data_IF_674172011132
#
_entry.id   IF_674172011132
#
_cell.length_a   1.000
_cell.length_b   1.000
_cell.length_c   1.000
_cell.angle_alpha   90.00
_cell.angle_beta   90.00
_cell.angle_gamma   90.00
#
_symmetry.space_group_name_H-M   'P 1'
#
loop_
_entity.id
_entity.type
_entity.pdbx_description
1 polymer ?
#
# COMPACT_ATOMS: atom_id res chain seq x y z
N UNK A 1 -37.10 21.63 30.87
CA UNK A 1 -36.69 21.62 31.86
C UNK A 1 -36.14 20.78 32.58
N UNK A 2 -34.36 20.99 33.24
CA UNK A 2 -33.40 20.32 34.13
C UNK A 2 -32.21 19.87 32.61
N UNK A 3 -31.23 21.28 32.57
CA UNK A 3 -30.29 20.85 32.67
C UNK A 3 -29.71 19.99 33.57
N UNK A 4 -28.27 19.46 33.16
CA UNK A 4 -27.21 19.22 33.85
C UNK A 4 -25.86 18.78 33.18
N UNK A 5 -24.99 19.56 33.62
CA UNK A 5 -23.53 20.50 33.01
C UNK A 5 -22.76 19.18 34.39
N UNK A 6 -21.53 19.04 33.44
CA UNK A 6 -20.76 18.91 34.52
C UNK A 6 -19.28 19.33 34.24
N UNK A 7 -18.69 19.85 35.36
CA UNK A 7 -17.30 20.90 35.30
C UNK A 7 -16.02 19.10 35.23
N UNK A 8 -15.06 20.83 34.23
CA UNK A 8 -13.76 19.99 34.37
C UNK A 8 -13.13 19.49 35.75
N UNK A 9 -12.07 19.22 35.53
CA UNK A 9 -11.03 18.37 37.04
C UNK A 9 -9.39 18.32 35.99
N UNK A 10 -8.43 19.58 35.94
CA UNK A 10 -7.42 19.72 35.64
C UNK A 10 -6.21 19.43 36.91
N UNK A 11 -5.52 18.72 36.98
CA UNK A 11 -4.54 18.13 37.88
C UNK A 11 -3.04 18.36 37.25
N UNK A 12 -2.83 19.62 37.80
CA UNK A 12 -0.81 19.69 37.48
C UNK A 12 -0.34 19.11 38.73
N UNK A 13 0.59 18.28 38.86
CA UNK A 13 1.44 18.09 39.90
C UNK A 13 2.67 17.57 39.63
N UNK A 14 3.90 19.10 39.79
CA UNK A 14 4.85 19.04 39.67
C UNK A 14 5.56 18.91 41.39
N UNK A 15 6.50 18.14 41.54
CA UNK A 15 7.28 18.22 43.61
C UNK A 15 8.53 18.12 42.78
N UNK A 16 9.42 19.05 42.91
CA UNK A 16 10.52 18.98 42.75
C UNK A 16 11.25 18.67 44.28
N UNK A 17 12.47 17.85 44.96
CA UNK A 17 12.99 18.34 46.43
C UNK A 17 14.39 18.08 45.75
N UNK A 18 15.04 19.14 45.86
CA UNK A 18 16.24 19.28 46.49
C UNK A 18 16.39 18.70 47.88
N UNK A 19 17.92 18.16 47.99
CA UNK A 19 18.51 18.53 49.39
C UNK A 19 19.42 16.97 49.64
N UNK A 20 20.62 17.46 49.98
CA UNK A 20 21.51 18.44 50.62
C UNK A 20 22.91 17.20 50.76
N UNK A 21 24.13 17.85 50.38
CA UNK A 21 25.41 17.56 50.60
C UNK A 21 25.79 17.80 51.97
N UNK A 22 26.76 16.60 52.61
CA UNK A 22 27.40 16.79 53.57
C UNK A 22 28.64 16.18 53.93
N UNK A 23 29.84 17.05 53.33
CA UNK A 23 31.15 16.21 53.40
C UNK A 23 31.43 16.27 55.27
N UNK A 24 32.84 15.38 55.12
CA UNK A 24 33.44 15.29 56.56
C UNK A 24 34.61 14.33 56.22
N UNK A 25 35.68 15.02 55.95
CA UNK A 25 36.91 14.47 56.64
C UNK A 25 37.79 15.05 58.03
N UNK A 26 39.03 14.81 57.81
CA UNK A 26 39.62 13.73 57.75
C UNK A 26 40.28 13.37 59.48
N UNK A 27 40.79 12.00 59.50
CA UNK A 27 41.87 12.22 60.37
C UNK A 27 43.19 10.69 60.38
N UNK A 28 44.41 11.25 60.03
CA UNK A 28 45.30 10.29 60.30
C UNK A 28 45.96 10.75 61.54
N UNK A 29 47.05 10.16 62.56
CA UNK A 29 47.95 8.96 62.24
C UNK A 29 48.10 7.94 63.04
N UNK A 30 48.96 6.90 63.07
CA UNK A 30 49.46 6.76 64.15
C UNK A 30 50.81 5.54 63.81
N UNK A 31 51.99 5.65 63.61
CA UNK A 31 53.13 4.99 63.58
C UNK A 31 53.10 3.64 64.62
N UNK A 32 54.50 2.95 64.56
CA UNK A 32 55.08 1.35 65.21
C UNK A 32 54.29 0.46 65.36
N UNK A 33 55.11 -0.69 65.16
CA UNK A 33 56.49 -0.80 65.03
C UNK A 33 56.79 -2.18 64.63
N UNK A 34 58.21 -2.58 64.29
CA UNK A 34 58.81 -3.25 63.55
C UNK A 34 59.70 -4.55 64.77
N UNK A 35 59.64 -5.66 64.66
CA UNK A 35 61.06 -6.14 64.84
C UNK A 35 60.93 -7.57 63.52
N UNK A 36 62.18 -7.41 63.72
CA UNK A 36 63.30 -8.45 62.66
C UNK A 36 63.01 -9.66 63.12
N UNK A 37 63.80 -10.74 62.51
CA UNK A 37 63.71 -11.75 61.47
C UNK A 37 63.58 -13.57 62.10
N UNK A 38 63.35 -14.35 61.08
CA UNK A 38 63.80 -15.28 61.09
C UNK A 38 62.73 -16.37 60.34
N UNK A 39 64.02 -17.15 59.65
CA UNK A 39 64.04 -18.64 58.65
C UNK A 39 63.62 -18.50 57.30
N UNK A 40 64.84 -18.77 56.91
CA UNK A 40 64.88 -19.32 54.92
C UNK A 40 63.85 -20.40 54.62
N UNK A 41 62.61 -20.53 53.90
CA UNK A 41 62.44 -21.72 53.40
C UNK A 41 62.65 -21.64 51.78
N UNK A 42 63.14 -22.30 50.97
CA UNK A 42 63.35 -22.34 49.72
C UNK A 42 62.46 -22.30 49.20
N UNK A 43 61.38 -21.36 48.75
CA UNK A 43 60.21 -21.69 47.67
C UNK A 43 60.88 -21.84 46.43
N UNK A 44 60.38 -23.18 45.90
CA UNK A 44 60.50 -23.64 44.39
C UNK A 44 59.61 -22.70 43.78
N UNK A 45 60.23 -22.53 43.07
CA UNK A 45 59.37 -21.56 41.75
C UNK A 45 58.54 -22.67 40.89
N UNK A 46 57.44 -22.65 41.50
CA UNK A 46 56.20 -23.24 40.03
C UNK A 46 56.19 -22.36 38.97
N UNK A 47 56.67 -22.18 38.42
CA UNK A 47 57.10 -21.61 36.77
C UNK A 47 54.85 -21.99 36.50
N UNK A 48 53.92 -21.01 36.85
CA UNK A 48 53.06 -20.98 36.43
C UNK A 48 53.45 -20.66 34.83
N UNK A 49 52.27 -21.97 34.21
CA UNK A 49 52.57 -22.11 32.76
C UNK A 49 51.15 -20.72 32.00
N UNK A 50 51.78 -19.92 31.05
CA UNK A 50 50.83 -18.68 31.08
C UNK A 50 49.60 -19.65 30.63
N UNK A 51 48.36 -18.74 31.22
CA UNK A 51 46.98 -19.10 30.66
C UNK A 51 47.22 -18.83 29.13
N UNK A 52 46.40 -19.72 28.33
CA UNK A 52 45.67 -20.06 27.12
C UNK A 52 45.32 -18.73 26.45
N UNK A 53 46.48 -18.10 25.66
CA UNK A 53 45.68 -16.76 25.02
C UNK A 53 44.67 -16.93 24.97
N UNK A 54 43.44 -16.06 25.12
CA UNK A 54 42.56 -15.59 24.72
C UNK A 54 42.25 -15.73 23.04
N UNK A 55 41.36 -16.33 22.12
CA UNK A 55 41.38 -16.72 21.10
C UNK A 55 40.94 -15.48 20.64
N UNK A 56 41.59 -15.10 19.46
CA UNK A 56 41.55 -13.55 18.73
C UNK A 56 40.33 -13.43 18.08
N UNK A 57 39.46 -12.48 18.17
CA UNK A 57 38.09 -12.48 17.68
C UNK A 57 38.13 -12.72 16.02
N UNK A 58 37.26 -13.66 16.21
CA UNK A 58 37.20 -13.41 14.59
C UNK A 58 36.84 -12.63 13.82
N UNK A 59 37.73 -12.40 12.67
CA UNK A 59 37.07 -11.27 11.62
C UNK A 59 35.79 -10.92 11.61
N UNK A 60 35.16 -10.03 11.97
CA UNK A 60 33.86 -9.55 11.85
C UNK A 60 33.49 -9.99 9.86
N UNK A 61 32.27 -10.30 9.38
CA UNK A 61 32.51 -10.50 8.00
C UNK A 61 32.26 -9.00 7.18
N UNK A 62 32.55 -9.06 6.29
CA UNK A 62 32.81 -8.01 5.42
C UNK A 62 31.14 -7.49 5.08
N UNK A 63 31.35 -6.07 5.09
CA UNK A 63 29.73 -5.91 4.92
C UNK A 63 28.82 -6.08 3.46
N UNK A 64 27.85 -6.59 3.59
CA UNK A 64 27.40 -5.85 2.32
C UNK A 64 27.35 -4.77 1.21
N UNK A 65 27.47 -5.21 0.13
CA UNK A 65 27.52 -4.09 -1.06
C UNK A 65 26.45 -3.23 -1.23
N UNK A 66 26.33 -2.44 -1.74
CA UNK A 66 25.21 -1.61 -2.30
C UNK A 66 24.40 -2.57 -3.31
N UNK A 67 23.52 -2.90 -3.70
CA UNK A 67 22.83 -3.71 -4.40
C UNK A 67 22.18 -2.55 -5.47
N UNK A 68 21.47 -3.23 -6.40
CA UNK A 68 20.49 -1.93 -7.34
C UNK A 68 19.27 -1.56 -6.81
N UNK A 69 18.82 -0.21 -6.90
CA UNK A 69 17.46 -0.21 -6.22
C UNK A 69 16.36 -1.05 -7.10
N UNK A 70 15.43 -1.15 -6.15
CA UNK A 70 14.30 -1.22 -6.47
C UNK A 70 13.15 -0.69 -6.29
N UNK A 71 12.06 -1.02 -7.28
CA UNK A 71 10.15 -0.68 -6.61
C UNK A 71 9.89 -1.44 -5.99
N UNK A 72 9.67 -0.87 -4.84
CA UNK A 72 9.46 -1.74 -4.03
C UNK A 72 7.53 -1.34 -3.54
N UNK A 73 6.62 -2.26 -3.70
CA UNK A 73 5.47 -1.00 -3.57
C UNK A 73 5.37 0.20 -4.14
N UNK A 74 5.72 0.36 -5.35
CA UNK A 74 6.12 1.77 -6.64
C UNK A 74 7.19 2.92 -5.29
N UNK A 75 7.31 2.62 -3.98
CA UNK A 75 8.55 3.28 -3.68
C UNK A 75 10.04 2.81 -4.40
N UNK A 76 10.90 3.43 -4.64
CA UNK A 76 12.49 3.45 -4.66
C UNK A 76 12.88 3.70 -3.72
N UNK A 77 13.71 1.82 -3.97
CA UNK A 77 14.09 0.90 -2.53
C UNK A 77 15.67 1.29 -3.02
N UNK A 78 16.80 1.45 -2.07
CA UNK A 78 17.92 0.99 -2.02
C UNK A 78 18.21 -0.36 -1.39
N UNK A 79 18.79 -1.34 -2.30
CA UNK A 79 19.06 -2.62 -1.45
C UNK A 79 20.56 -2.81 -1.30
N UNK A 80 20.74 -3.88 -0.20
CA UNK A 80 21.98 -4.35 -0.39
C UNK A 80 21.98 -6.18 -1.57
N UNK A 81 23.48 -6.56 -1.39
CA UNK A 81 23.30 -7.75 -1.80
C UNK A 81 24.78 -8.49 -1.63
N UNK A 82 24.52 -9.63 -1.70
CA UNK A 82 25.63 -10.54 -1.16
C UNK A 82 26.58 -11.12 -2.62
N UNK A 83 25.15 -10.82 -3.66
CA UNK A 83 25.86 -11.49 -5.22
C UNK A 83 25.01 -12.25 -5.08
N UNK A 84 24.28 -12.50 -4.61
CA UNK A 84 23.37 -13.84 -5.02
C UNK A 84 21.31 -13.37 -5.09
N UNK A 85 21.15 -12.68 -3.45
CA UNK A 85 19.92 -12.18 -3.05
C UNK A 85 20.14 -10.33 -2.94
N UNK A 86 19.42 -9.83 -3.32
CA UNK A 86 18.54 -8.71 -2.79
C UNK A 86 18.05 -8.76 -1.39
N UNK A 87 18.70 -7.54 -0.61
CA UNK A 87 18.04 -7.15 0.94
C UNK A 87 17.76 -5.95 1.03
N UNK A 88 16.49 -5.93 1.90
CA UNK A 88 16.47 -4.08 2.07
C UNK A 88 16.05 -4.04 3.48
N UNK A 89 16.22 -3.47 3.89
CA UNK A 89 15.60 -3.03 5.78
C UNK A 89 14.36 -3.20 5.90
N UNK A 90 13.98 -4.00 7.07
CA UNK A 90 13.01 -5.01 7.24
C UNK A 90 11.93 -3.40 7.38
N UNK A 91 12.34 -2.85 8.47
CA UNK A 91 11.31 -1.45 8.46
C UNK A 91 10.61 -0.71 7.65
N UNK A 92 11.73 -0.50 6.23
CA UNK A 92 11.20 0.32 5.36
C UNK A 92 11.04 -0.99 3.82
N UNK A 93 11.11 -2.30 4.06
CA UNK A 93 9.89 -3.15 3.80
C UNK A 93 8.54 -3.70 4.36
N UNK A 94 8.16 -3.14 5.40
CA UNK A 94 7.19 -3.07 6.18
C UNK A 94 6.53 -1.47 5.65
N UNK A 95 7.00 -0.75 5.80
CA UNK A 95 6.70 0.80 5.72
C UNK A 95 5.99 0.71 4.22
N UNK A 96 7.11 0.47 3.02
CA UNK A 96 6.53 0.55 1.51
C UNK A 96 5.11 -0.59 1.46
N UNK A 97 5.01 -1.67 2.08
CA UNK A 97 4.13 -2.81 1.80
C UNK A 97 3.23 -2.65 2.91
N UNK A 98 2.72 -1.97 3.81
CA UNK A 98 1.44 -1.35 5.44
C UNK A 98 1.84 -2.82 5.82
N UNK A 99 2.87 -3.24 6.21
CA UNK A 99 2.56 -4.55 7.34
C UNK A 99 3.10 -3.96 8.58
N UNK A 100 2.97 -4.55 9.66
CA UNK A 100 3.83 -4.57 10.93
C UNK A 100 4.96 -4.95 10.75
N UNK A 101 6.19 -4.62 11.71
CA UNK A 101 7.24 -5.14 11.82
C UNK A 101 7.70 -4.86 12.88
N UNK A 102 8.22 -6.38 13.67
CA UNK A 102 9.01 -6.34 15.02
C UNK A 102 10.40 -7.18 14.94
N UNK A 103 11.20 -6.34 15.56
CA UNK A 103 12.82 -7.13 15.56
C UNK A 103 13.03 -7.57 16.79
N UNK A 104 12.90 -8.82 17.17
CA UNK A 104 13.22 -9.43 18.24
C UNK A 104 14.67 -9.93 17.95
N UNK A 105 15.33 -10.75 19.20
CA UNK A 105 16.37 -11.72 19.30
C UNK A 105 16.07 -12.93 18.64
N UNK A 106 15.01 -13.46 18.29
CA UNK A 106 14.89 -14.62 17.64
C UNK A 106 14.69 -14.35 16.13
N UNK A 107 14.74 -13.27 15.82
CA UNK A 107 14.63 -12.51 14.37
C UNK A 107 13.73 -11.67 13.94
N UNK A 108 13.12 -11.76 12.45
CA UNK A 108 12.23 -10.23 12.14
C UNK A 108 10.84 -10.83 11.93
N UNK A 109 9.85 -9.83 12.46
CA UNK A 109 8.61 -10.47 11.87
C UNK A 109 7.73 -9.43 11.71
N UNK A 110 7.11 -10.20 10.22
CA UNK A 110 6.43 -9.29 9.38
C UNK A 110 4.72 -9.80 9.76
N UNK A 111 4.01 -9.02 9.85
CA UNK A 111 2.91 -9.60 9.66
C UNK A 111 1.57 -8.45 8.99
N UNK A 112 0.53 -9.19 7.87
CA UNK A 112 -0.06 -8.77 6.98
C UNK A 112 -1.33 -9.53 6.87
N UNK A 113 -2.26 -8.68 7.19
CA UNK A 113 -3.65 -9.75 6.80
C UNK A 113 -3.95 -10.82 7.73
N UNK A 114 -3.79 -10.97 8.76
CA UNK A 114 -3.43 -12.21 9.95
C UNK A 114 -2.65 -13.25 9.49
N UNK A 115 -2.01 -13.01 8.44
CA UNK A 115 -0.69 -14.12 8.29
C UNK A 115 0.59 -13.20 8.95
N UNK A 116 1.43 -13.81 9.50
CA UNK A 116 2.57 -13.79 10.55
C UNK A 116 3.75 -14.52 9.70
N UNK A 117 4.85 -14.09 9.12
CA UNK A 117 6.03 -14.39 8.90
C UNK A 117 7.32 -14.50 9.77
N UNK A 118 8.38 -15.24 10.02
CA UNK A 118 9.68 -15.32 10.83
C UNK A 118 10.62 -15.57 9.69
N UNK A 119 11.43 -14.53 10.24
CA UNK A 119 12.64 -14.17 9.07
C UNK A 119 14.08 -14.21 10.39
N UNK A 120 14.64 -15.70 10.68
CA UNK A 120 15.89 -15.82 11.53
C UNK A 120 16.77 -14.76 11.29
N UNK A 121 17.46 -14.34 12.07
CA UNK A 121 18.50 -13.12 12.04
C UNK A 121 20.07 -14.57 12.54
N UNK A 122 20.34 -14.33 11.31
CA UNK A 122 21.37 -15.42 10.81
C UNK A 122 22.70 -14.42 11.24
N UNK A 123 24.36 -14.81 11.25
CA UNK A 123 25.58 -14.22 11.09
C UNK A 123 25.66 -14.27 9.33
N UNK A 124 26.27 -13.59 8.86
CA UNK A 124 26.59 -13.01 7.56
C UNK A 124 27.34 -14.52 6.74
N UNK A 125 27.93 -14.79 7.75
CA UNK A 125 28.54 -16.19 7.39
C UNK A 125 27.89 -17.81 7.54
N UNK A 126 26.53 -17.77 7.94
CA UNK A 126 25.97 -18.75 8.37
C UNK A 126 24.43 -18.54 7.30
N UNK A 127 24.49 -17.55 6.72
CA UNK A 127 22.66 -16.78 6.45
C UNK A 127 22.50 -17.88 5.31
N UNK A 128 20.97 -18.65 6.05
CA UNK A 128 20.83 -19.34 4.60
C UNK A 128 19.44 -18.43 3.69
N UNK A 129 19.04 -19.02 2.56
CA UNK A 129 17.70 -18.67 1.97
C UNK A 129 16.82 -17.91 2.91
N UNK A 130 16.63 -16.89 3.18
CA UNK A 130 14.81 -16.79 3.85
C UNK A 130 15.55 -16.10 5.17
N UNK A 131 16.86 -15.90 5.74
CA UNK A 131 17.22 -15.52 7.06
C UNK A 131 17.50 -14.28 6.37
N UNK A 132 17.13 -13.05 8.25
CA UNK A 132 17.42 -11.43 8.26
C UNK A 132 19.01 -11.62 8.86
N UNK A 133 19.48 -10.56 8.37
CA UNK A 133 20.59 -10.10 9.43
C UNK A 133 20.39 -8.65 9.74
N UNK A 134 21.41 -8.65 10.68
CA UNK A 134 22.10 -6.89 11.06
C UNK A 134 23.21 -6.27 10.58
N UNK A 135 22.82 -5.24 9.96
CA UNK A 135 23.54 -4.74 9.59
C UNK A 135 23.52 -2.73 10.23
N UNK A 136 24.89 -2.11 10.83
CA UNK A 136 24.57 -0.97 11.14
C UNK A 136 23.54 -0.50 11.96
N UNK A 137 23.19 -1.75 13.00
CA UNK A 137 22.41 -1.78 13.94
C UNK A 137 20.55 -1.67 12.93
N UNK A 138 20.57 -1.88 11.90
CA UNK A 138 19.39 -2.13 11.13
C UNK A 138 19.30 -3.74 10.89
N UNK A 139 17.78 -4.12 10.94
CA UNK A 139 17.78 -5.84 10.20
C UNK A 139 17.12 -5.44 9.09
N UNK A 140 17.67 -6.62 8.62
CA UNK A 140 18.00 -7.23 6.51
C UNK A 140 17.31 -8.06 6.36
N UNK A 141 16.23 -7.82 5.72
CA UNK A 141 15.21 -9.16 5.02
C UNK A 141 15.39 -9.59 3.57
N UNK A 142 15.70 -10.62 3.03
CA UNK A 142 16.10 -10.98 1.26
C UNK A 142 14.41 -10.69 0.63
N UNK A 143 14.88 -9.74 -0.28
CA UNK A 143 13.45 -9.07 -0.96
C UNK A 143 12.71 -9.75 -1.43
N UNK A 144 12.67 -10.95 -2.37
CA UNK A 144 12.38 -11.93 -2.94
C UNK A 144 11.83 -13.24 -2.31
N UNK A 145 12.36 -13.46 -1.33
CA UNK A 145 11.72 -14.59 0.04
C UNK A 145 10.42 -13.77 0.54
N UNK A 146 10.75 -12.84 1.06
CA UNK A 146 9.90 -11.67 1.45
C UNK A 146 8.75 -12.19 0.64
N UNK A 147 8.55 -11.46 -0.30
CA UNK A 147 7.81 -11.09 -1.34
C UNK A 147 6.84 -12.29 -1.92
N UNK A 148 7.54 -13.83 -1.87
CA UNK A 148 7.06 -15.05 -1.99
C UNK A 148 6.23 -15.52 -0.94
N UNK A 149 6.92 -15.39 0.35
CA UNK A 149 6.09 -15.78 1.88
C UNK A 149 4.74 -14.57 1.59
N UNK A 150 4.84 -13.42 1.64
CA UNK A 150 3.41 -12.49 1.35
C UNK A 150 2.43 -13.14 0.46
N UNK A 151 2.44 -13.96 -0.59
CA UNK A 151 2.47 -13.71 -1.94
C UNK A 151 2.59 -12.67 -2.60
N UNK A 152 3.23 -11.84 -2.63
CA UNK A 152 3.76 -10.38 -3.47
C UNK A 152 4.29 -11.21 -5.06
N UNK A 153 3.95 -9.99 -5.58
CA UNK A 153 4.27 -10.92 -7.31
C UNK A 153 5.46 -9.59 -8.03
N UNK A 154 6.37 -9.53 -8.78
CA UNK A 154 7.61 -9.08 -8.88
C UNK A 154 7.24 -8.99 -10.79
N UNK A 155 7.85 -7.86 -11.10
CA UNK A 155 8.05 -7.41 -12.74
C UNK A 155 8.82 -6.70 -12.97
N UNK A 156 9.24 -6.36 -13.92
CA UNK A 156 10.47 -4.77 -14.58
C UNK A 156 9.29 -3.94 -15.51
N UNK A 157 9.63 -2.64 -14.49
CA UNK A 157 9.18 -1.58 -14.79
C UNK A 157 9.48 -0.99 -16.28
N UNK A 158 9.14 -0.31 -17.06
CA UNK A 158 9.82 0.31 -18.43
C UNK A 158 11.27 0.89 -18.69
N UNK A 159 11.84 1.10 -17.19
CA UNK A 159 13.30 1.46 -16.65
C UNK A 159 14.38 0.36 -16.49
N UNK A 160 13.65 -0.94 -16.93
CA UNK A 160 14.26 -2.23 -16.48
C UNK A 160 14.35 -2.20 -15.19
N UNK A 161 13.88 -1.43 -14.14
CA UNK A 161 13.58 -1.89 -12.47
C UNK A 161 12.86 -2.53 -12.43
N UNK A 162 13.50 -4.00 -11.39
CA UNK A 162 12.40 -4.64 -10.88
C UNK A 162 11.53 -3.90 -9.43
N UNK A 163 9.90 -4.11 -9.42
CA UNK A 163 9.34 -4.08 -8.84
C UNK A 163 8.73 -5.15 -8.05
N UNK A 164 7.98 -4.75 -7.25
CA UNK A 164 7.37 -5.48 -6.16
C UNK A 164 5.96 -5.23 -5.73
N UNK A 165 5.19 -5.71 -6.12
CA UNK A 165 3.44 -5.32 -5.85
C UNK A 165 2.68 -5.96 -5.11
N UNK A 166 1.53 -5.71 -4.68
CA UNK A 166 0.40 -6.66 -4.20
C UNK A 166 -0.43 -7.11 -5.31
N UNK A 167 -0.67 -8.67 -5.33
CA UNK A 167 -2.04 -8.99 -6.33
C UNK A 167 -2.50 -9.26 -5.22
N UNK A 168 -4.00 -9.14 -5.49
CA UNK A 168 -5.32 -8.97 -4.78
C UNK A 168 -5.77 -10.66 -5.39
N UNK A 169 -6.13 -11.69 -4.39
CA UNK A 169 -7.35 -12.61 -5.14
C UNK A 169 -8.59 -12.34 -4.46
N UNK A 170 -9.49 -12.55 -5.74
CA UNK A 170 -10.86 -11.91 -5.27
C UNK A 170 -11.86 -13.27 -5.20
N UNK A 171 -12.36 -13.37 -4.43
CA UNK A 171 -13.44 -14.17 -4.62
C UNK A 171 -14.90 -13.93 -5.57
N UNK A 172 -15.63 -15.23 -5.93
CA UNK A 172 -16.90 -14.85 -6.65
C UNK A 172 -17.93 -13.91 -5.69
N UNK A 173 -18.12 -13.13 -6.19
CA UNK A 173 -19.37 -12.20 -5.75
C UNK A 173 -20.52 -13.12 -5.00
N UNK A 174 -21.41 -12.97 -4.35
CA UNK A 174 -22.66 -13.20 -3.99
C UNK A 174 -23.57 -13.05 -5.26
N UNK A 175 -24.76 -13.97 -5.75
CA UNK A 175 -25.73 -13.59 -6.69
C UNK A 175 -26.50 -12.63 -6.83
N UNK A 176 -26.74 -12.17 -7.39
CA UNK A 176 -28.07 -11.45 -7.00
C UNK A 176 -28.02 -10.01 -6.67
N UNK A 177 -27.05 -8.94 -6.02
CA UNK A 177 -27.14 -7.98 -5.33
C UNK A 177 -27.07 -7.03 -6.91
N UNK A 178 -28.05 -5.94 -6.58
CA UNK A 178 -27.01 -5.08 -7.31
C UNK A 178 -26.32 -4.06 -6.98
N UNK A 179 -25.14 -3.44 -8.23
CA UNK A 179 -24.52 -2.87 -7.71
C UNK A 179 -24.56 -1.22 -8.67
N UNK A 180 -25.16 0.18 -7.92
CA UNK A 180 -24.81 0.80 -9.40
C UNK A 180 -23.72 1.13 -9.68
N UNK A 181 -23.07 1.51 -10.75
CA UNK A 181 -21.34 1.85 -10.83
C UNK A 181 -21.57 2.87 -12.31
N UNK A 182 -21.34 4.07 -11.65
CA UNK A 182 -21.65 5.14 -12.09
C UNK A 182 -20.14 5.68 -12.69
N UNK A 183 -20.25 6.36 -13.86
CA UNK A 183 -18.98 6.59 -14.79
C UNK A 183 -18.94 8.10 -15.03
N UNK A 184 -18.36 8.66 -14.22
CA UNK A 184 -17.29 9.78 -14.64
C UNK A 184 -16.09 10.14 -15.54
N UNK A 185 -15.99 11.75 -15.63
CA UNK A 185 -14.62 11.79 -16.19
C UNK A 185 -14.24 12.87 -15.36
N UNK A 186 -13.96 14.40 -15.61
CA UNK A 186 -13.47 15.21 -15.28
C UNK A 186 -14.53 15.98 -14.04
N UNK A 187 -13.87 16.56 -12.85
CA UNK A 187 -14.55 16.76 -11.67
C UNK A 187 -14.12 18.44 -11.92
N UNK A 188 -14.56 19.32 -12.63
CA UNK A 188 -14.15 20.72 -12.86
C UNK A 188 -15.18 21.65 -13.48
N UNK A 189 -14.63 23.04 -13.06
CA UNK A 189 -15.68 24.01 -13.87
C UNK A 189 -14.85 24.58 -15.19
N UNK A 190 -13.71 24.35 -14.94
CA UNK A 190 -12.94 24.52 -15.81
C UNK A 190 -12.60 23.31 -17.54
N UNK A 191 -13.65 24.04 -18.23
CA UNK A 191 -14.03 23.36 -19.58
C UNK A 191 -12.74 23.11 -20.72
N UNK A 192 -11.63 22.12 -20.76
CA UNK A 192 -10.72 22.28 -21.77
C UNK A 192 -11.27 21.52 -22.57
N UNK A 193 -12.18 20.66 -22.49
CA UNK A 193 -12.26 19.51 -23.68
C UNK A 193 -13.60 19.25 -24.14
N UNK A 194 -14.00 18.09 -24.34
CA UNK A 194 -15.60 17.67 -24.28
C UNK A 194 -16.34 18.16 -22.87
N UNK A 195 -17.21 18.72 -23.10
CA UNK A 195 -18.15 19.69 -22.03
C UNK A 195 -18.77 18.65 -21.33
N UNK A 196 -19.52 17.88 -22.10
CA UNK A 196 -20.38 16.53 -21.12
C UNK A 196 -19.59 15.52 -20.38
N UNK A 197 -18.37 15.76 -20.24
CA UNK A 197 -17.25 14.57 -19.96
C UNK A 197 -17.45 15.42 -18.25
N UNK A 198 -17.60 16.61 -18.23
CA UNK A 198 -17.12 17.32 -16.90
C UNK A 198 -18.43 17.95 -15.77
N UNK A 199 -18.30 17.22 -14.64
CA UNK A 199 -19.16 17.14 -13.80
C UNK A 199 -18.45 18.54 -12.85
N UNK A 200 -19.23 19.52 -12.46
CA UNK A 200 -18.92 21.03 -11.43
C UNK A 200 -18.73 20.10 -9.67
N UNK A 201 -17.37 20.67 -9.36
CA UNK A 201 -17.42 20.27 -8.16
C UNK A 201 -18.75 20.76 -6.98
N UNK A 202 -19.33 21.45 -7.31
CA UNK A 202 -20.93 21.26 -6.38
C UNK A 202 -21.53 20.27 -6.87
N UNK A 203 -21.70 20.00 -7.93
CA UNK A 203 -22.64 18.73 -8.51
C UNK A 203 -22.39 17.97 -7.73
N UNK A 204 -20.79 17.22 -8.17
CA UNK A 204 -19.89 16.40 -7.24
C UNK A 204 -20.30 15.67 -5.60
N UNK A 205 -20.28 16.96 -5.63
CA UNK A 205 -20.40 17.11 -3.76
C UNK A 205 -21.61 17.74 -3.09
N UNK A 206 -23.04 17.07 -4.27
CA UNK A 206 -24.18 17.08 -3.26
C UNK A 206 -24.88 15.47 -3.69
N UNK A 207 -24.01 15.40 -5.16
CA UNK A 207 -24.02 13.51 -4.95
C UNK A 207 -23.63 12.59 -4.02
N UNK A 208 -22.50 13.40 -3.53
CA UNK A 208 -21.76 12.63 -2.64
C UNK A 208 -22.56 12.51 -1.10
N UNK A 209 -23.04 14.01 -1.05
CA UNK A 209 -23.43 14.38 0.33
C UNK A 209 -25.02 13.53 0.41
N UNK A 210 -25.70 13.52 -0.87
CA UNK A 210 -26.74 12.49 -1.22
C UNK A 210 -26.79 10.74 -0.88
N UNK A 211 -25.27 10.53 -1.10
CA UNK A 211 -25.49 9.12 -1.22
C UNK A 211 -24.90 9.02 0.29
N UNK A 212 -23.99 9.91 1.09
CA UNK A 212 -24.16 9.70 2.84
C UNK A 212 -25.46 9.81 3.28
N UNK A 213 -25.96 10.50 3.15
CA UNK A 213 -27.48 10.90 3.91
C UNK A 213 -28.46 9.72 3.68
N UNK A 214 -28.16 8.99 2.47
CA UNK A 214 -29.46 7.90 2.59
C UNK A 214 -28.92 6.50 2.72
N UNK A 215 -27.81 6.44 3.37
CA UNK A 215 -26.78 5.34 3.75
C UNK A 215 -26.26 4.80 2.43
N UNK A 216 -25.96 5.15 1.62
CA UNK A 216 -25.42 4.49 0.47
C UNK A 216 -23.62 4.12 0.65
N UNK A 217 -23.51 2.88 0.42
CA UNK A 217 -21.77 2.58 1.11
C UNK A 217 -21.13 2.59 -0.41
N UNK A 218 -20.28 3.74 -0.79
CA UNK A 218 -19.44 3.56 -1.67
C UNK A 218 -17.90 2.81 -1.33
N UNK A 219 -18.22 1.58 -2.52
CA UNK A 219 -17.63 0.49 -2.29
C UNK A 219 -16.58 0.38 -3.77
N UNK A 220 -14.99 -0.36 -3.23
CA UNK A 220 -14.31 -0.90 -4.93
C UNK A 220 -14.91 -1.90 -5.28
N UNK A 221 -14.48 -2.18 -6.52
CA UNK A 221 -14.62 -3.30 -7.17
C UNK A 221 -13.88 -4.96 -6.23
N UNK A 222 -12.78 -4.47 -5.52
CA UNK A 222 -12.57 -5.76 -4.70
C UNK A 222 -13.28 -5.86 -3.32
N UNK A 223 -14.24 -4.97 -2.89
CA UNK A 223 -15.36 -5.64 -1.57
C UNK A 223 -16.41 -6.23 -2.86
N UNK A 224 -16.68 -6.14 -3.97
CA UNK A 224 -17.24 -7.29 -4.55
C UNK A 224 -17.51 -8.86 -4.16
N UNK A 225 -15.98 -9.10 -3.53
CA UNK A 225 -16.29 -10.30 -2.79
C UNK A 225 -16.81 -10.97 -1.95
N UNK A 226 -17.24 -9.70 -0.85
CA UNK A 226 -18.13 -9.55 0.35
C UNK A 226 -19.38 -8.62 -0.13
N UNK A 227 -19.76 -8.54 -1.15
CA UNK A 227 -20.59 -7.38 -1.44
C UNK A 227 -22.41 -7.32 -0.80
N UNK A 228 -22.40 -8.99 0.11
CA UNK A 228 -23.77 -8.84 0.89
C UNK A 228 -23.32 -8.14 2.18
N UNK A 229 -22.05 -8.29 2.89
CA UNK A 229 -21.76 -6.95 3.77
C UNK A 229 -22.28 -5.51 3.97
N UNK A 230 -22.59 -5.35 2.41
CA UNK A 230 -23.45 -4.33 2.27
C UNK A 230 -24.56 -3.72 2.16
N UNK A 231 -25.22 -2.63 2.68
CA UNK A 231 -26.70 -2.45 2.64
C UNK A 231 -27.36 -2.07 1.09
N UNK A 232 -26.22 -1.20 0.69
CA UNK A 232 -26.76 -0.19 -0.50
C UNK A 232 -25.09 0.38 -0.62
N UNK A 233 -24.43 -0.59 -1.37
CA UNK A 233 -23.46 -0.49 -2.71
C UNK A 233 -23.40 -0.22 -3.95
N UNK A 234 -22.78 1.30 -3.78
CA UNK A 234 -22.60 2.08 -5.18
C UNK A 234 -21.00 2.12 -5.60
N UNK A 235 -20.62 1.79 -6.63
CA UNK A 235 -19.48 2.12 -6.78
C UNK A 235 -19.28 3.76 -8.04
N UNK A 236 -18.20 4.39 -7.29
CA UNK A 236 -17.68 5.43 -8.29
C UNK A 236 -17.00 5.53 -9.18
N UNK A 237 -17.09 5.38 -10.39
CA UNK A 237 -15.90 5.17 -11.51
C UNK A 237 -15.36 6.63 -12.23
N UNK A 238 -14.10 7.08 -12.51
CA UNK A 238 -13.18 7.98 -13.36
C UNK A 238 -12.80 7.90 -13.84
N UNK A 239 -12.97 7.78 -15.36
CA UNK A 239 -12.43 7.62 -16.49
C UNK A 239 -10.98 8.38 -16.80
N UNK A 240 -9.90 8.17 -17.73
CA UNK A 240 -9.03 8.95 -18.30
C UNK A 240 -7.81 9.20 -16.92
N UNK A 241 -8.37 9.45 -16.06
CA UNK A 241 -7.09 9.93 -15.38
C UNK A 241 -6.63 11.52 -15.14
N UNK A 242 -7.69 12.05 -14.88
CA UNK A 242 -7.48 13.75 -15.16
C UNK A 242 -7.22 14.50 -14.06
N UNK A 243 -6.14 15.28 -14.16
CA UNK A 243 -5.63 15.97 -12.97
C UNK A 243 -6.81 16.70 -11.73
N UNK A 244 -7.96 16.66 -12.62
CA UNK A 244 -8.90 17.04 -11.64
C UNK A 244 -9.34 16.48 -10.79
N UNK A 245 -9.31 14.99 -11.04
CA UNK A 245 -9.44 14.03 -9.99
C UNK A 245 -8.44 13.94 -8.95
N UNK A 246 -7.27 14.64 -8.59
CA UNK A 246 -6.76 15.27 -7.33
C UNK A 246 -6.83 16.20 -7.01
N UNK A 247 -6.96 17.33 -8.03
CA UNK A 247 -7.39 18.67 -7.01
C UNK A 247 -8.56 18.94 -6.84
N UNK A 248 -9.65 18.38 -7.64
CA UNK A 248 -11.38 18.65 -7.50
C UNK A 248 -11.90 17.42 -6.18
N UNK A 249 -11.77 16.46 -7.34
CA UNK A 249 -12.72 14.91 -6.43
C UNK A 249 -11.50 14.92 -5.32
N UNK A 250 -10.27 14.75 -5.13
CA UNK A 250 -10.07 13.79 -3.81
C UNK A 250 -10.12 15.03 -2.46
N UNK A 251 -10.12 15.73 -2.83
CA UNK A 251 -10.53 16.31 -0.90
C UNK A 251 -12.04 16.12 -0.80
N UNK A 252 -12.93 16.19 -2.12
CA UNK A 252 -14.51 15.78 -1.75
C UNK A 252 -14.32 14.50 -1.20
N UNK A 253 -13.99 13.21 -1.68
CA UNK A 253 -13.27 12.43 -1.08
C UNK A 253 -13.18 12.02 -0.16
N UNK A 254 -12.20 12.77 0.64
CA UNK A 254 -11.96 12.78 1.70
C UNK A 254 -12.87 13.73 3.15
N UNK A 255 -13.37 14.59 2.58
CA UNK A 255 -14.72 14.92 3.44
C UNK A 255 -15.93 13.90 3.28
N UNK A 256 -16.27 13.68 2.74
CA UNK A 256 -16.94 12.34 2.89
C UNK A 256 -17.18 10.97 2.70
N UNK A 257 -15.44 10.65 3.39
CA UNK A 257 -15.35 9.00 3.29
C UNK A 257 -15.80 8.48 2.75
N UNK A 258 -15.74 8.76 1.16
CA UNK A 258 -16.12 8.34 0.14
C UNK A 258 -15.19 7.51 -0.63
N UNK A 259 -15.35 5.88 -1.17
CA UNK A 259 -14.54 5.65 -2.11
C UNK A 259 -14.45 5.27 -3.46
N UNK A 260 -13.69 5.65 -4.23
CA UNK A 260 -13.92 5.54 -5.74
C UNK A 260 -12.87 4.97 -6.69
N UNK A 261 -12.84 4.67 -8.03
CA UNK A 261 -11.90 4.21 -8.58
C UNK A 261 -11.98 4.91 -9.87
N UNK A 262 -10.84 5.55 -10.08
CA UNK A 262 -10.06 5.89 -11.31
C UNK A 262 -9.09 4.52 -12.16
N UNK A 263 -9.81 5.28 -13.44
CA UNK A 263 -9.01 3.81 -14.85
C UNK A 263 -7.79 5.29 -15.27
N UNK A 264 -7.22 5.14 -15.25
CA UNK A 264 -5.58 6.00 -15.40
C UNK A 264 -5.18 5.05 -16.72
N UNK A 265 -5.04 5.78 -17.15
CA UNK A 265 -4.09 5.58 -18.97
C UNK A 265 -2.64 6.16 -19.09
N UNK A 266 -1.84 4.81 -18.64
CA UNK A 266 -0.36 5.10 -18.27
C UNK A 266 0.62 5.82 -18.93
N UNK A 267 0.24 5.67 -20.47
CA UNK A 267 0.92 6.72 -21.66
C UNK A 267 0.57 8.33 -21.10
N UNK A 268 -0.77 8.25 -20.39
CA UNK A 268 -0.78 10.19 -20.75
C UNK A 268 -0.44 10.81 -19.38
N UNK A 269 0.01 9.89 -17.99
CA UNK A 269 0.68 10.19 -16.87
C UNK A 269 1.36 11.46 -16.93
N UNK A 270 1.24 12.42 -16.68
CA UNK A 270 2.18 13.61 -17.05
C UNK A 270 2.17 15.08 -18.00
N UNK A 271 0.95 14.44 -18.70
CA UNK A 271 0.71 15.11 -20.14
C UNK A 271 -0.30 16.08 -19.37
N UNK A 272 -0.35 17.28 -19.92
CA UNK A 272 -1.69 18.24 -20.21
C UNK A 272 -3.02 17.84 -19.15
N UNK A 273 -3.24 18.29 -18.15
CA UNK A 273 -4.71 17.90 -17.99
C UNK A 273 -4.54 16.38 -17.28
N UNK A 274 -3.58 15.67 -17.10
CA UNK A 274 -3.54 14.75 -16.99
C UNK A 274 -2.34 14.41 -15.26
N UNK A 275 -3.19 13.46 -14.58
CA UNK A 275 -2.44 13.23 -12.90
C UNK A 275 -0.79 13.29 -13.39
N UNK A 276 -0.05 13.58 -12.67
CA UNK A 276 1.65 13.02 -12.47
C UNK A 276 1.53 11.71 -11.83
N UNK A 277 2.82 10.85 -12.00
CA UNK A 277 3.08 9.86 -11.48
C UNK A 277 2.38 9.52 -9.86
N UNK A 278 3.86 11.01 -9.42
CA UNK A 278 3.42 10.94 -8.03
C UNK A 278 1.94 11.51 -7.30
N UNK A 279 0.74 12.08 -7.92
CA UNK A 279 -0.28 12.32 -7.60
C UNK A 279 -1.56 10.84 -7.67
N UNK A 280 -0.76 9.93 -8.54
CA UNK A 280 -1.09 8.79 -8.67
C UNK A 280 -1.03 7.82 -7.92
N UNK A 281 0.22 7.87 -7.35
CA UNK A 281 0.79 7.26 -6.03
C UNK A 281 0.01 7.48 -4.95
N UNK A 282 0.05 9.14 -4.89
CA UNK A 282 -0.64 9.45 -3.61
C UNK A 282 -2.19 9.08 -3.06
N UNK A 283 -2.78 8.93 -4.32
CA UNK A 283 -4.34 8.61 -4.45
C UNK A 283 -4.11 6.96 -3.94
N UNK A 284 -3.49 6.10 -4.81
CA UNK A 284 -3.50 4.84 -4.42
C UNK A 284 -3.24 4.22 -2.86
N UNK A 285 -2.19 5.22 -2.29
CA UNK A 285 -2.19 4.96 -0.94
C UNK A 285 -3.08 5.93 0.02
N UNK A 286 -4.40 6.62 -0.42
CA UNK A 286 -5.00 7.32 0.35
C UNK A 286 -6.15 6.49 1.11
N UNK A 287 -6.32 5.18 0.70
CA UNK A 287 -7.38 4.57 0.94
C UNK A 287 -8.95 4.53 0.76
N UNK A 288 -8.90 5.81 -0.30
CA UNK A 288 -10.01 6.00 -0.94
C UNK A 288 -10.08 5.87 -2.37
N UNK A 289 -8.98 5.98 -2.77
CA UNK A 289 -8.92 5.96 -4.52
C UNK A 289 -8.48 4.35 -4.67
N UNK A 290 -8.83 3.80 -5.50
CA UNK A 290 -8.50 2.62 -6.27
C UNK A 290 -7.86 2.57 -7.31
N UNK A 291 -6.73 3.02 -8.29
CA UNK A 291 -6.23 2.74 -9.28
C UNK A 291 -6.24 1.90 -10.22
N UNK A 292 -6.91 1.62 -11.33
CA UNK A 292 -7.44 0.80 -12.29
C UNK A 292 -6.54 1.03 -13.48
N UNK A 293 -7.14 0.20 -14.65
CA UNK A 293 -6.19 0.22 -15.89
C UNK A 293 -7.61 0.63 -16.90
N UNK A 294 -6.68 2.16 -17.70
CA UNK A 294 -7.67 2.08 -19.27
C UNK A 294 -7.04 1.88 -20.49
N UNK A 295 -6.64 0.88 -20.16
CA UNK A 295 -5.41 0.21 -21.60
C UNK A 295 -4.40 1.01 -21.28
N UNK A 296 -3.23 0.73 -21.81
CA UNK A 296 -1.90 1.40 -22.22
C UNK A 296 -1.82 2.74 -22.53
N UNK A 297 -2.54 2.87 -23.66
CA UNK A 297 -3.11 4.07 -25.06
C UNK A 297 -4.18 4.64 -25.00
N UNK A 298 -4.88 3.94 -24.71
CA UNK A 298 -6.51 4.37 -24.66
C UNK A 298 -6.93 4.31 -26.15
N UNK A 299 -6.43 2.73 -26.77
CA UNK A 299 -6.97 2.82 -28.46
C UNK A 299 -7.78 2.00 -28.73
N UNK A 300 -9.04 2.20 -29.39
CA UNK A 300 -9.85 1.81 -30.23
C UNK A 300 -9.72 -0.01 -30.16
N UNK A 301 -9.95 -0.56 -28.95
CA UNK A 301 -9.87 -2.56 -28.81
C UNK A 301 -10.81 -3.06 -30.09
N UNK A 302 -11.37 -2.13 -30.68
CA UNK A 302 -12.30 -3.29 -31.60
C UNK A 302 -11.33 -3.76 -32.88
N UNK A 303 -10.45 -3.07 -33.21
CA UNK A 303 -9.75 -2.98 -34.61
C UNK A 303 -8.38 -3.74 -34.28
N UNK A 304 -7.86 -3.91 -33.27
CA UNK A 304 -6.58 -4.36 -32.75
C UNK A 304 -6.67 -5.83 -33.05
N UNK A 305 -5.04 -6.44 -32.77
CA UNK A 305 -5.24 -7.52 -33.10
C UNK A 305 -4.74 -8.27 -31.63
N UNK A 306 -4.24 -9.53 -31.70
CA UNK A 306 -4.17 -10.10 -30.56
C UNK A 306 -3.08 -9.90 -29.87
N UNK A 307 -1.71 -9.75 -30.59
CA UNK A 307 -0.82 -8.80 -30.23
C UNK A 307 -0.90 -7.59 -29.82
N UNK A 308 -1.62 -7.03 -30.04
CA UNK A 308 -2.14 -5.27 -29.74
C UNK A 308 -2.30 -5.38 -28.58
N UNK A 309 -3.84 -6.25 -28.49
CA UNK A 309 -4.52 -6.36 -27.30
C UNK A 309 -3.39 -6.69 -26.03
N UNK A 310 -2.97 -7.84 -26.15
CA UNK A 310 -1.83 -8.24 -25.24
C UNK A 310 -0.82 -7.23 -24.83
N UNK A 311 -0.64 -6.51 -25.62
CA UNK A 311 0.50 -5.55 -25.28
C UNK A 311 -0.08 -4.01 -24.44
N UNK A 312 -1.58 -3.53 -25.04
CA UNK A 312 -2.20 -2.65 -24.15
C UNK A 312 -2.72 -3.46 -22.89
N UNK A 313 -2.88 -4.64 -22.29
CA UNK A 313 -3.02 -5.18 -21.06
C UNK A 313 -2.29 -5.11 -20.51
N UNK A 314 -1.33 -6.05 -20.95
CA UNK A 314 -0.13 -6.18 -20.04
C UNK A 314 1.26 -4.79 -19.70
N UNK A 315 1.25 -4.20 -20.49
CA UNK A 315 1.51 -2.92 -19.97
C UNK A 315 1.20 -1.55 -19.49
N UNK A 316 -0.02 -1.81 -19.34
CA UNK A 316 -0.89 -0.86 -18.84
C UNK A 316 -1.56 -1.93 -17.16
N UNK A 317 -0.88 -2.88 -17.09
CA UNK A 317 -1.19 -3.22 -15.68
C UNK A 317 0.62 -3.08 -15.58
N UNK A 318 1.34 -4.09 -15.64
CA UNK A 318 2.58 -3.35 -15.30
C UNK A 318 3.27 -2.19 -14.72
N UNK A 319 2.98 -1.27 -15.87
CA UNK A 319 3.07 0.07 -15.58
C UNK A 319 2.56 0.47 -13.84
N UNK A 320 1.22 0.34 -14.36
CA UNK A 320 0.32 0.70 -13.08
C UNK A 320 1.11 0.28 -11.67
N UNK A 321 1.15 -1.36 -11.88
CA UNK A 321 1.96 -2.22 -10.76
C UNK A 321 3.17 -1.83 -10.07
N UNK A 322 4.24 -1.40 -10.87
CA UNK A 322 5.39 -0.63 -10.59
C UNK A 322 4.82 0.81 -9.86
N UNK A 323 4.13 1.29 -10.20
CA UNK A 323 3.75 2.97 -10.03
C UNK A 323 2.98 2.62 -8.45
N UNK A 324 2.23 1.92 -8.37
CA UNK A 324 1.48 2.00 -7.21
C UNK A 324 1.83 1.17 -6.25
N UNK A 325 2.30 0.03 -6.49
CA UNK A 325 2.46 -1.31 -5.66
C UNK A 325 1.59 -2.31 -5.99
N UNK A 326 0.36 -2.01 -6.36
CA UNK A 326 -0.59 -3.04 -6.60
C UNK A 326 -1.31 -3.23 -7.78
N UNK A 327 -1.24 -4.60 -8.16
CA UNK A 327 -1.94 -5.02 -9.62
C UNK A 327 -3.22 -4.39 -9.78
N UNK A 328 -3.36 -3.69 -10.73
CA UNK A 328 -4.86 -3.43 -11.40
C UNK A 328 -6.04 -4.76 -11.72
N UNK A 329 -6.51 -4.95 -11.12
CA UNK A 329 -7.87 -6.39 -11.26
C UNK A 329 -8.85 -5.96 -12.16
N UNK A 330 -8.72 -4.65 -12.62
CA UNK A 330 -10.13 -3.87 -13.17
C UNK A 330 -9.61 -3.52 -14.61
N UNK A 331 -10.02 -3.35 -16.05
CA UNK A 331 -9.60 -2.37 -17.25
C UNK A 331 -11.12 -2.04 -17.72
N UNK A 332 -11.40 -0.65 -17.69
CA UNK A 332 -12.14 0.28 -18.65
C UNK A 332 -11.92 0.10 -19.96
N UNK A 333 -12.86 -0.39 -20.73
CA UNK A 333 -12.70 -0.38 -22.37
C UNK A 333 -12.58 0.87 -22.75
N UNK A 334 -11.98 1.63 -23.87
CA UNK A 334 -11.81 2.99 -24.21
C UNK A 334 -13.00 3.43 -25.28
N UNK A 335 -13.56 4.53 -24.47
CA UNK A 335 -14.63 4.74 -25.84
C UNK A 335 -16.04 3.67 -25.83
N UNK A 336 -15.68 2.59 -24.83
CA UNK A 336 -16.63 1.40 -25.06
C UNK A 336 -16.51 0.71 -26.03
N UNK A 337 -15.43 0.84 -26.93
CA UNK A 337 -15.03 -0.16 -28.33
C UNK A 337 -14.12 -1.33 -27.06
N UNK A 338 -15.40 -2.52 -28.15
CA UNK A 338 -13.95 -3.97 -27.75
C UNK A 338 -14.60 -4.84 -29.27
N UNK A 339 -13.96 -5.83 -28.90
CA UNK A 339 -14.24 -7.51 -29.88
C UNK A 339 -14.56 -8.07 -28.95
N UNK A 340 -15.15 -9.28 -29.25
CA UNK A 340 -15.16 -11.01 -28.14
C UNK A 340 -13.89 -11.17 -28.15
N UNK A 341 -12.85 -10.78 -29.18
CA UNK A 341 -11.32 -11.35 -29.19
C UNK A 341 -10.74 -9.89 -27.65
N UNK A 342 -11.17 -8.88 -27.80
CA UNK A 342 -10.67 -7.67 -26.76
C UNK A 342 -10.71 -8.22 -24.91
N UNK A 343 -12.37 -8.67 -25.22
CA UNK A 343 -12.36 -9.05 -23.82
C UNK A 343 -12.04 -10.38 -23.44
N UNK A 344 -12.05 -11.43 -24.34
CA UNK A 344 -11.16 -13.02 -24.17
C UNK A 344 -9.76 -12.23 -23.51
N UNK A 345 -8.60 -11.37 -24.23
CA UNK A 345 -7.62 -11.38 -23.97
C UNK A 345 -7.63 -10.71 -22.37
N UNK A 346 -8.53 -9.71 -22.75
CA UNK A 346 -8.48 -9.00 -21.38
C UNK A 346 -8.84 -9.72 -20.38
N UNK A 347 -9.52 -10.59 -20.11
CA UNK A 347 -9.73 -12.07 -19.34
C UNK A 347 -8.42 -12.42 -18.85
N UNK A 348 -7.79 -11.81 -19.49
CA UNK A 348 -6.05 -12.78 -19.03
C UNK A 348 -5.95 -12.07 -17.68
N UNK A 349 -5.77 -11.26 -17.85
CA UNK A 349 -5.02 -9.95 -17.13
C UNK A 349 -5.94 -9.29 -15.54
N UNK A 350 -7.09 -8.96 -16.03
CA UNK A 350 -8.01 -8.77 -15.11
C UNK A 350 -9.26 -9.16 -15.13
N UNK A 351 -10.01 -9.31 -13.21
CA UNK A 351 -11.54 -9.63 -13.24
C UNK A 351 -12.63 -9.27 -13.52
N UNK A 352 -12.17 -7.74 -13.75
CA UNK A 352 -14.07 -7.06 -14.10
C UNK A 352 -13.54 -6.10 -15.56
N UNK A 353 -13.78 -5.83 -16.19
CA UNK A 353 -14.00 -5.45 -17.79
C UNK A 353 -15.40 -4.46 -17.90
N UNK A 354 -15.01 -2.99 -18.14
CA UNK A 354 -16.11 -2.25 -17.54
C UNK A 354 -16.47 -1.63 -19.26
N UNK A 355 -17.56 -1.65 -19.59
CA UNK A 355 -18.63 -0.99 -20.62
C UNK A 355 -19.40 0.36 -20.22
N UNK A 356 -19.58 1.26 -21.14
CA UNK A 356 -20.54 2.53 -21.16
C UNK A 356 -21.90 2.34 -21.85
N UNK A 357 -22.88 1.13 -21.41
CA UNK A 357 -24.09 0.74 -21.72
C UNK A 357 -25.18 1.72 -21.39
N UNK A 358 -24.95 2.16 -19.47
CA UNK A 358 -26.29 3.29 -19.38
C UNK A 358 -27.36 2.09 -18.53
N UNK A 359 -26.95 0.82 -17.83
CA UNK A 359 -27.70 -0.09 -17.22
C UNK A 359 -27.32 -0.23 -15.56
N UNK A 360 -27.78 -1.05 -14.90
CA UNK A 360 -28.02 -1.40 -13.46
C UNK A 360 -26.62 -2.71 -13.86
N UNK A 361 -25.57 -2.84 -12.65
CA UNK A 361 -24.68 -3.94 -13.22
C UNK A 361 -25.79 -4.71 -11.84
N UNK A 362 -25.44 -6.07 -12.07
CA UNK A 362 -25.88 -7.07 -11.36
C UNK A 362 -24.74 -8.20 -10.89
N UNK A 363 -24.17 -8.74 -9.52
CA UNK A 363 -23.35 -9.29 -9.82
C UNK A 363 -23.55 -11.11 -10.69
N UNK A 364 -24.34 -10.99 -11.33
CA UNK A 364 -25.01 -12.14 -11.69
C UNK A 364 -24.53 -12.24 -13.03
N UNK A 365 -24.53 -10.95 -13.37
CA UNK A 365 -23.86 -10.54 -14.75
C UNK A 365 -22.16 -10.76 -14.88
N UNK A 366 -21.70 -11.28 -16.25
CA UNK A 366 -20.35 -11.23 -17.14
C UNK A 366 -19.61 -10.16 -16.19
N UNK A 367 -18.62 -10.61 -15.26
CA UNK A 367 -17.82 -9.33 -14.62
C UNK A 367 -17.07 -8.28 -15.70
N UNK A 368 -16.49 -9.32 -16.81
CA UNK A 368 -16.00 -8.56 -17.76
C UNK A 368 -17.01 -7.70 -18.75
N UNK A 369 -18.03 -7.36 -18.08
CA UNK A 369 -19.40 -6.39 -19.08
C UNK A 369 -20.31 -5.78 -18.08
N UNK A 370 -19.33 -5.60 -16.82
CA UNK A 370 -19.93 -4.36 -15.90
C UNK A 370 -20.68 -3.19 -16.64
N UNK A 371 -21.82 -3.14 -16.54
CA UNK A 371 -22.22 -2.16 -17.00
C UNK A 371 -22.20 -0.75 -15.89
N UNK A 372 -22.22 0.82 -16.40
CA UNK A 372 -22.35 1.58 -15.99
C UNK A 372 -23.00 2.43 -16.38
N UNK A 373 -23.81 3.73 -15.65
CA UNK A 373 -25.17 4.58 -15.46
C UNK A 373 -23.58 6.05 -15.87
N UNK A 374 -23.65 6.34 -17.37
CA UNK A 374 -23.12 7.55 -17.28
C UNK A 374 -23.56 9.13 -16.68
N UNK A 375 -22.82 10.06 -16.12
CA UNK A 375 -23.11 10.74 -15.53
C UNK A 375 -22.45 12.19 -16.23
N UNK A 376 -23.08 12.43 -17.19
CA UNK A 376 -22.87 14.25 -17.92
C UNK A 376 -23.01 14.74 -16.77
N UNK A 377 -22.67 16.33 -17.64
CA UNK A 377 -23.00 17.07 -17.57
C UNK A 377 -23.95 17.77 -16.98
N UNK A 378 -24.33 18.58 -16.15
CA UNK A 378 -26.28 19.16 -16.13
C UNK A 378 -26.99 17.88 -15.93
N UNK A 379 -25.99 16.46 -15.39
CA UNK A 379 -27.00 15.33 -14.82
C UNK A 379 -27.78 16.12 -13.33
N UNK A 380 -28.78 15.78 -13.37
CA UNK A 380 -29.80 16.08 -12.28
C UNK A 380 -29.69 15.69 -11.13
N UNK A 381 -29.99 16.09 -9.60
CA UNK A 381 -29.96 15.14 -8.49
C UNK A 381 -31.10 14.12 -8.50
N UNK A 382 -32.43 14.52 -9.17
CA UNK A 382 -33.39 13.39 -9.72
C UNK A 382 -33.17 12.30 -10.43
N UNK A 383 -32.41 12.73 -11.83
CA UNK A 383 -31.64 11.34 -12.38
C UNK A 383 -30.39 10.99 -11.91
N UNK A 384 -29.74 11.61 -10.81
CA UNK A 384 -28.64 10.45 -10.04
C UNK A 384 -29.73 9.51 -9.24
N UNK A 385 -30.37 10.28 -8.46
CA UNK A 385 -31.04 9.34 -7.19
C UNK A 385 -31.92 8.29 -7.76
N UNK A 386 -32.47 7.94 -9.30
CA UNK A 386 -32.91 7.36 -10.27
C UNK A 386 -31.89 5.78 -10.51
N UNK A 387 -30.52 6.61 -10.50
CA UNK A 387 -29.58 5.49 -10.97
C UNK A 387 -29.02 5.04 -10.07
N UNK A 388 -28.96 5.01 -8.59
CA UNK A 388 -28.32 4.28 -7.44
C UNK A 388 -30.30 4.09 -6.75
N UNK A 389 -30.99 4.18 -7.44
CA UNK A 389 -32.30 3.55 -6.39
C UNK A 389 -32.41 2.25 -5.66
N UNK A 390 -31.76 1.40 -7.10
CA UNK A 390 -31.77 -0.20 -6.87
C UNK A 390 -30.72 -0.90 -6.43
N UNK A 391 -29.48 -0.33 -5.47
CA UNK A 391 -28.32 -0.81 -4.89
C UNK A 391 -29.12 -1.88 -3.59
N UNK A 392 -28.35 -3.04 -3.83
CA UNK A 392 -28.58 -3.72 -2.75
C UNK A 392 -28.99 -4.66 -3.43
N UNK A 393 -29.37 -6.23 -2.43
CA UNK A 393 -30.65 -7.31 -2.80
C UNK A 393 -31.54 -7.29 -3.56
N UNK A 394 -31.65 -7.35 -4.92
CA UNK A 394 -33.36 -7.62 -5.66
C UNK A 394 -34.08 -8.39 -4.66
N UNK A 395 -34.61 -6.97 -4.12
CA UNK A 395 -36.02 -7.61 -3.53
C UNK A 395 -36.94 -8.15 -4.80
N UNK A 396 -37.45 -9.77 -5.40
CA UNK A 396 -38.06 -9.94 -5.80
C UNK A 396 -39.29 -9.66 -5.56
N UNK A 397 -40.18 -8.68 -6.30
CA UNK A 397 -41.62 -7.79 -6.14
C UNK A 397 -42.36 -8.55 -6.99
#
# INVERSE_FOLDING_TARGET
MKKRTFLAGLALWCALLLCGCQKTAPAAPAQEAAPKPEAAEEAVLLLEEPAPAEPEPEPEPEPFAAGEEILLFGIRTPTLTDGEALYVKAEDFAACAQLSCVVTEDGVRLRWDGREELFPISRRDELQPGDAFLQDGAAYVPVSVTAERFGFVSGEAEDGTTYFAKQLTLDTPAENVNVPVLMYHAVSDDLWGYWDLFVSPETMEQELLYLQENGYETIWFEDLSHVEDFEKPVILTFDDGYDDNYTELFPLLQKYNAKATIFVIPKAIGTPHKMTAEQVQELSRSGLVSIQSHTYSHGNLSTMDEQTLIFEMEQSQNYLAALTGQVPYAVCYPEGTRSELSIEVARRYYAYGLLMNGQLYNTSDDPMRVKRFYVPRGYDLGSFRWSVQDAGTSRNW
#
